data_IF_914398650698
#
_entry.id   IF_914398650698
#
_cell.length_a   1.000
_cell.length_b   1.000
_cell.length_c   1.000
_cell.angle_alpha   90.00
_cell.angle_beta   90.00
_cell.angle_gamma   90.00
#
_symmetry.space_group_name_H-M   'P 1'
#
loop_
_entity.id
_entity.type
_entity.pdbx_description
1 polymer ?
#
# COMPACT_ATOMS: atom_id res chain seq x y z
N UNK A 1 -20.91 -1.12 -3.67
CA UNK A 1 -20.30 -2.26 -3.45
C UNK A 1 -19.09 -1.99 -2.07
N UNK A 2 -19.38 -2.85 -1.50
CA UNK A 2 -18.43 -3.08 0.09
C UNK A 2 -17.19 -3.00 -0.42
N UNK A 3 -16.40 -1.99 0.36
CA UNK A 3 -15.22 -1.43 0.25
C UNK A 3 -14.05 -2.58 0.90
N UNK A 4 -14.83 -3.66 1.92
CA UNK A 4 -13.60 -5.07 2.05
C UNK A 4 -13.61 -6.19 1.00
N UNK A 5 -14.56 -6.22 0.47
CA UNK A 5 -14.41 -7.49 -0.67
C UNK A 5 -13.33 -7.02 -1.58
N UNK A 6 -13.85 -5.74 -2.24
CA UNK A 6 -12.31 -5.44 -2.96
C UNK A 6 -10.75 -5.38 -2.47
N UNK A 7 -11.00 -5.01 -1.16
CA UNK A 7 -9.56 -5.59 -0.29
C UNK A 7 -8.65 -7.02 -0.28
N UNK A 8 -9.67 -7.73 0.07
CA UNK A 8 -9.51 -9.24 0.42
C UNK A 8 -9.10 -9.74 -1.18
N UNK A 9 -9.97 -8.82 -2.46
CA UNK A 9 -9.39 -9.23 -3.53
C UNK A 9 -8.29 -9.09 -4.40
N UNK A 10 -8.00 -7.52 -3.21
CA UNK A 10 -6.41 -7.11 -4.04
C UNK A 10 -5.44 -8.01 -3.41
N UNK A 11 -5.59 -8.05 -1.96
CA UNK A 11 -4.91 -9.09 -1.03
C UNK A 11 -4.19 -10.33 -1.24
N UNK A 12 -5.39 -10.95 -2.29
CA UNK A 12 -4.71 -12.52 -3.09
C UNK A 12 -3.83 -12.19 -4.58
N UNK A 13 -4.49 -11.46 -4.90
CA UNK A 13 -4.00 -11.04 -6.27
C UNK A 13 -2.47 -11.18 -6.38
N UNK A 14 -2.67 -9.59 -4.87
CA UNK A 14 -1.34 -9.33 -4.53
C UNK A 14 -0.01 -10.64 -4.04
N UNK A 15 -0.62 -11.42 -3.35
CA UNK A 15 0.37 -12.60 -2.38
C UNK A 15 0.35 -13.65 -3.38
N UNK A 16 -0.53 -13.88 -4.63
CA UNK A 16 -0.48 -14.70 -5.89
C UNK A 16 0.92 -13.85 -6.52
N UNK A 17 0.62 -12.74 -6.77
CA UNK A 17 1.88 -12.45 -7.92
C UNK A 17 3.22 -12.34 -6.68
N UNK A 18 3.30 -12.15 -5.84
CA UNK A 18 4.68 -12.56 -4.51
C UNK A 18 4.38 -14.18 -4.99
N UNK A 19 4.02 -15.11 -4.83
CA UNK A 19 4.12 -16.30 -5.43
C UNK A 19 4.68 -16.81 -6.44
N UNK A 20 4.38 -16.54 -7.51
CA UNK A 20 4.56 -16.70 -8.79
C UNK A 20 6.09 -15.96 -9.36
N UNK A 21 7.09 -14.86 -8.17
CA UNK A 21 7.87 -14.33 -8.51
C UNK A 21 8.95 -15.23 -7.93
N UNK A 22 8.63 -15.31 -6.66
CA UNK A 22 9.50 -15.70 -5.67
C UNK A 22 9.13 -17.14 -4.75
N UNK A 23 8.60 -17.71 -6.03
CA UNK A 23 8.05 -19.44 -5.74
C UNK A 23 9.11 -20.30 -5.65
N UNK A 24 10.25 -19.60 -6.54
CA UNK A 24 12.04 -20.40 -6.71
C UNK A 24 12.79 -20.20 -5.11
N UNK A 25 12.58 -19.18 -4.53
CA UNK A 25 13.04 -18.51 -3.61
C UNK A 25 12.17 -18.16 -2.36
N UNK A 26 12.10 -19.14 -1.61
CA UNK A 26 11.59 -19.22 -0.44
C UNK A 26 12.18 -18.44 0.69
N UNK A 27 12.93 -18.38 0.55
CA UNK A 27 14.34 -17.14 1.66
C UNK A 27 13.47 -15.84 1.64
N UNK A 28 13.47 -15.15 0.45
CA UNK A 28 12.53 -13.70 0.13
C UNK A 28 11.47 -14.15 0.43
N UNK A 29 10.30 -15.05 0.63
CA UNK A 29 9.14 -15.49 1.15
C UNK A 29 9.54 -15.33 2.69
N UNK A 30 10.06 -15.42 3.17
CA UNK A 30 10.49 -15.60 4.81
C UNK A 30 10.63 -14.86 5.12
N UNK A 31 11.51 -13.73 4.21
CA UNK A 31 11.72 -12.24 5.01
C UNK A 31 10.99 -11.32 5.08
N UNK A 32 9.72 -11.93 4.15
CA UNK A 32 8.62 -10.53 3.65
C UNK A 32 7.82 -11.11 4.81
N UNK A 33 7.59 -12.54 5.41
CA UNK A 33 6.63 -13.22 6.41
C UNK A 33 7.47 -12.37 7.80
N UNK A 34 8.38 -12.42 7.75
CA UNK A 34 9.28 -11.94 9.18
C UNK A 34 9.06 -10.22 9.49
N UNK A 35 9.06 -9.88 8.14
CA UNK A 35 8.21 -8.39 8.39
C UNK A 35 7.28 -8.05 8.59
N UNK A 36 6.10 -8.48 7.73
CA UNK A 36 5.13 -8.66 8.11
C UNK A 36 4.86 -9.23 9.81
N UNK A 37 5.44 -9.70 10.39
CA UNK A 37 5.08 -11.02 11.96
C UNK A 37 5.81 -9.20 12.85
N UNK A 38 6.55 -9.07 12.31
CA UNK A 38 7.24 -7.64 13.53
C UNK A 38 6.38 -6.57 13.22
N UNK A 39 5.71 -6.27 12.45
CA UNK A 39 4.96 -5.47 12.19
C UNK A 39 3.47 -5.73 12.82
N UNK A 40 2.85 -6.81 13.32
CA UNK A 40 1.87 -7.49 13.55
C UNK A 40 2.47 -7.65 15.26
N UNK A 41 3.68 -8.06 15.74
CA UNK A 41 3.85 -7.89 16.64
C UNK A 41 4.26 -6.53 17.64
N UNK A 42 3.92 -5.54 16.99
CA UNK A 42 4.37 -3.78 17.12
C UNK A 42 5.56 -3.63 16.99
N UNK A 43 6.82 -4.79 16.41
CA UNK A 43 8.04 -4.19 17.11
C UNK A 43 8.22 -3.53 15.58
N UNK A 44 7.85 -3.03 14.76
CA UNK A 44 8.03 -2.61 14.09
C UNK A 44 6.96 -1.65 13.36
N UNK A 45 7.25 -0.13 13.13
CA UNK A 45 6.27 0.63 12.56
C UNK A 45 5.92 1.10 11.32
N UNK A 46 5.37 1.38 11.06
CA UNK A 46 4.18 1.11 9.44
C UNK A 46 5.71 1.80 8.43
N UNK A 47 6.29 2.65 8.55
CA UNK A 47 6.99 3.29 7.80
C UNK A 47 8.50 2.33 7.74
N UNK A 48 8.28 1.48 8.58
CA UNK A 48 9.77 0.17 9.19
C UNK A 48 9.28 -1.07 8.08
N UNK A 49 7.82 -0.98 8.18
CA UNK A 49 7.67 -2.36 7.53
C UNK A 49 7.71 -2.05 5.89
N UNK A 50 7.26 -0.98 5.26
CA UNK A 50 7.59 -0.38 4.05
C UNK A 50 9.38 -0.45 3.46
N UNK A 51 9.83 -0.38 4.86
CA UNK A 51 11.56 0.11 4.19
C UNK A 51 11.96 -1.10 3.74
N UNK A 52 11.56 -2.12 5.02
CA UNK A 52 11.73 -3.55 4.93
C UNK A 52 11.37 -4.69 3.87
N UNK A 53 10.21 -4.33 3.13
CA UNK A 53 9.30 -4.71 2.07
C UNK A 53 10.27 -4.37 0.80
N UNK A 54 10.26 -2.89 0.34
CA UNK A 54 11.64 -2.17 -0.05
C UNK A 54 12.63 -2.69 -0.56
N UNK A 55 13.04 -2.98 0.35
CA UNK A 55 14.51 -3.52 0.23
C UNK A 55 14.53 -5.04 -0.14
N UNK A 56 13.37 -5.97 -0.16
CA UNK A 56 13.73 -6.93 -0.41
C UNK A 56 12.83 -7.42 -1.39
N UNK A 57 11.96 -6.18 -2.16
CA UNK A 57 11.43 -6.23 -3.55
C UNK A 57 12.08 -4.98 -4.15
N UNK A 58 13.32 -5.11 -4.07
CA UNK A 58 14.19 -3.49 -4.38
C UNK A 58 14.04 -3.76 -6.29
N UNK A 59 14.16 -4.91 -6.59
CA UNK A 59 13.71 -5.23 -8.24
C UNK A 59 12.72 -5.53 -8.65
N UNK A 60 11.77 -5.12 -8.16
CA UNK A 60 10.17 -5.35 -8.03
C UNK A 60 9.61 -3.95 -7.40
N UNK A 61 9.60 -3.09 -8.34
CA UNK A 61 8.81 -1.84 -7.46
C UNK A 61 7.14 -1.94 -7.83
N UNK A 62 6.51 -2.56 -8.32
CA UNK A 62 4.95 -2.72 -8.91
C UNK A 62 5.09 -3.47 -6.87
N UNK A 63 5.69 -4.42 -6.15
CA UNK A 63 5.14 -5.20 -5.24
C UNK A 63 5.96 -3.81 -4.25
N UNK A 64 6.56 -3.15 -3.88
CA UNK A 64 6.31 -2.41 -3.06
C UNK A 64 4.89 -1.21 -2.89
N UNK A 65 4.73 -1.30 -4.33
CA UNK A 65 3.72 0.02 -4.37
C UNK A 65 2.46 -0.53 -4.41
N UNK A 66 1.62 -2.08 -4.62
CA UNK A 66 0.41 -2.73 -4.23
C UNK A 66 1.01 -2.87 -2.95
N UNK A 67 1.80 -2.84 -2.06
CA UNK A 67 2.13 -3.42 -0.71
C UNK A 67 1.25 -2.43 0.49
N UNK A 68 2.20 -0.50 -0.11
CA UNK A 68 1.87 0.81 0.41
C UNK A 68 -0.52 0.43 0.35
N UNK A 69 -0.50 0.43 -0.55
CA UNK A 69 -1.62 0.32 -1.50
C UNK A 69 -2.90 -0.65 -0.41
N UNK A 70 -2.45 -1.65 0.48
CA UNK A 70 -2.72 -2.20 1.45
C UNK A 70 -3.13 -1.28 3.05
N UNK A 71 -2.28 -0.47 3.05
CA UNK A 71 -2.52 0.56 4.03
C UNK A 71 -3.37 1.73 3.77
N UNK A 72 -5.06 1.49 4.36
CA UNK A 72 -5.73 2.82 4.07
C UNK A 72 -4.49 3.94 4.12
N UNK A 73 -4.82 5.09 3.20
CA UNK A 73 -4.27 5.97 3.92
C UNK A 73 -5.71 6.80 4.49
N UNK A 74 -4.94 7.29 5.80
CA UNK A 74 -5.88 8.13 6.83
C UNK A 74 -6.37 9.05 5.98
N UNK A 75 -6.17 9.31 4.45
CA UNK A 75 -6.89 10.34 3.64
C UNK A 75 -7.70 9.77 2.87
N UNK A 76 -8.58 8.93 3.26
CA UNK A 76 -10.05 8.58 2.64
C UNK A 76 -11.06 9.27 3.75
N UNK A 77 -10.37 10.19 4.44
CA UNK A 77 -10.95 11.76 5.09
C UNK A 77 -10.89 12.91 3.53
N UNK A 78 -10.48 12.93 2.29
CA UNK A 78 -10.62 13.17 1.68
C UNK A 78 -11.49 13.07 0.71
N UNK A 79 -13.21 12.70 0.84
CA UNK A 79 -14.40 13.53 0.54
C UNK A 79 -13.62 15.43 0.78
N UNK A 80 -13.26 15.83 0.10
CA UNK A 80 -12.37 16.89 -0.28
C UNK A 80 -12.98 17.23 -1.57
N UNK A 81 -14.05 18.07 -1.85
CA UNK A 81 -14.84 18.15 -3.33
C UNK A 81 -12.96 19.41 -3.94
N UNK A 82 -13.15 18.79 -5.07
CA UNK A 82 -11.50 19.56 -5.98
C UNK A 82 -11.83 20.98 -5.43
N UNK A 83 -10.97 21.82 -5.41
CA UNK A 83 -10.79 23.06 -5.26
C UNK A 83 -11.79 23.98 -6.11
N UNK A 84 -12.97 24.27 -5.86
CA UNK A 84 -13.84 24.67 -6.59
C UNK A 84 -12.96 26.63 -6.36
N UNK A 85 -12.19 26.50 -7.53
CA UNK A 85 -12.39 28.08 -8.41
C UNK A 85 -11.56 29.37 -7.48
N UNK A 86 -10.55 29.50 -7.36
CA UNK A 86 -10.16 30.57 -7.44
C UNK A 86 -11.03 31.56 -8.49
N UNK A 87 -11.90 32.05 -8.39
CA UNK A 87 -12.48 33.17 -9.14
C UNK A 87 -13.22 34.22 -8.56
N UNK A 88 -12.16 35.33 -8.01
CA UNK A 88 -12.91 36.46 -7.42
C UNK A 88 -13.14 37.00 -8.66
N UNK A 89 -14.45 36.84 -9.61
CA UNK A 89 -14.82 38.07 -10.42
C UNK A 89 -15.27 38.76 -9.21
N UNK A 90 -14.35 39.90 -9.36
CA UNK A 90 -14.70 41.36 -9.43
C UNK A 90 -15.68 42.10 -10.28
N UNK A 91 -17.21 42.29 -9.78
CA UNK A 91 -17.83 43.60 -10.76
C UNK A 91 -17.06 44.83 -10.68
N UNK A 92 -16.75 45.69 -11.23
CA UNK A 92 -16.62 46.73 -11.35
C UNK A 92 -17.74 47.29 -12.04
N UNK A 93 -18.47 48.51 -11.14
CA UNK A 93 -19.56 49.22 -11.44
C UNK A 93 -19.54 50.20 -10.54
#
# INVERSE_FOLDING_TARGET
MSTDETRLGNALTYMNHVKRLFGDQPDVFNQFLDALNEYQSQTLDKPGVIDRVAALFKDHPDLIMGFQTFFPNEDDMSDAPPPSTSSPTSPPV
#
